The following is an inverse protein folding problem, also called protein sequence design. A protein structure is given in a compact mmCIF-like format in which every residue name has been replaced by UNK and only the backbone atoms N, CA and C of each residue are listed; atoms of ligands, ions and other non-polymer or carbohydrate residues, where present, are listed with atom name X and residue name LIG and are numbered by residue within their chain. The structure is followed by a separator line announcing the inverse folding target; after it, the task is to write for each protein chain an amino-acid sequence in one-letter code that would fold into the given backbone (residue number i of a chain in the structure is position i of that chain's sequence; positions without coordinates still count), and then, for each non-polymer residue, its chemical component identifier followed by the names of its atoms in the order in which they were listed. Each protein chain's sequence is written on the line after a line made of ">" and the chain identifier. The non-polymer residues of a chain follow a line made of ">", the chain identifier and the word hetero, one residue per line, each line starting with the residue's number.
data_IF_821721400628
#
_entry.id   IF_821721400628
#
_cell.length_a   1.000
_cell.length_b   1.000
_cell.length_c   1.000
_cell.angle_alpha   90.00
_cell.angle_beta   90.00
_cell.angle_gamma   90.00
#
_symmetry.space_group_name_H-M   'P 1'
#
loop_
_entity.id
_entity.type
_entity.pdbx_description
1 polymer ?
#
# COMPACT_ATOMS: atom_id res chain seq x y z
N UNK A 1 -51.99 23.99 21.27
CA UNK A 1 -51.38 22.84 19.89
C UNK A 1 -50.55 22.15 20.91
N UNK A 2 -51.21 20.46 20.64
CA UNK A 2 -50.88 19.35 21.86
C UNK A 2 -49.96 18.60 20.96
N UNK A 3 -48.34 18.76 21.52
CA UNK A 3 -46.99 17.88 20.59
C UNK A 3 -47.68 16.74 19.77
N UNK A 4 -47.92 16.80 18.69
CA UNK A 4 -47.88 14.80 18.75
C UNK A 4 -46.77 14.05 18.90
N UNK A 5 -46.67 13.13 19.81
CA UNK A 5 -45.72 12.68 20.08
C UNK A 5 -45.36 11.66 18.65
N UNK A 6 -44.77 11.63 17.90
CA UNK A 6 -43.99 10.47 17.20
C UNK A 6 -44.27 8.67 18.26
N UNK A 7 -44.29 7.59 17.38
CA UNK A 7 -44.01 6.69 17.91
C UNK A 7 -41.92 6.20 18.03
N UNK A 8 -41.69 6.06 18.60
CA UNK A 8 -40.14 5.53 17.92
C UNK A 8 -39.85 4.54 17.11
N UNK A 9 -38.80 5.07 16.83
CA UNK A 9 -38.05 4.85 15.27
C UNK A 9 -38.14 2.92 16.17
N UNK A 10 -38.10 1.95 14.95
CA UNK A 10 -37.70 0.48 14.86
C UNK A 10 -36.35 0.42 15.36
N UNK A 11 -35.67 -0.80 15.62
CA UNK A 11 -33.90 -0.98 16.06
C UNK A 11 -34.08 -1.08 14.39
N UNK A 12 -32.48 -0.44 14.54
CA UNK A 12 -31.78 -0.80 13.40
C UNK A 12 -31.78 -2.13 12.58
N UNK A 13 -31.51 -2.65 11.68
CA UNK A 13 -31.07 -4.27 11.00
C UNK A 13 -30.01 -4.24 11.52
N UNK A 14 -29.80 -5.52 11.50
CA UNK A 14 -28.17 -6.36 12.33
C UNK A 14 -27.35 -6.25 10.63
N UNK A 15 -26.35 -5.64 10.80
CA UNK A 15 -25.34 -5.68 9.57
C UNK A 15 -25.27 -7.22 8.98
N UNK A 16 -24.53 -7.30 7.95
CA UNK A 16 -24.63 -8.56 7.30
C UNK A 16 -23.28 -8.94 7.87
N UNK A 17 -22.62 -9.97 7.47
CA UNK A 17 -21.57 -10.58 8.31
C UNK A 17 -20.69 -10.69 7.15
N UNK A 18 -20.57 -10.45 6.05
CA UNK A 18 -19.57 -10.19 5.07
C UNK A 18 -20.26 -8.97 3.83
N UNK A 19 -19.30 -8.16 2.88
CA UNK A 19 -19.66 -7.44 2.19
C UNK A 19 -20.55 -7.97 0.75
N UNK A 20 -21.90 -7.91 0.31
CA UNK A 20 -22.38 -8.24 -0.07
C UNK A 20 -21.51 -8.27 -1.67
N UNK A 21 -21.94 -9.71 -2.85
CA UNK A 21 -21.65 -9.72 -4.05
C UNK A 21 -21.90 -8.87 -5.54
N UNK A 22 -21.58 -7.72 -5.85
CA UNK A 22 -22.30 -7.10 -6.46
C UNK A 22 -22.52 -7.70 -7.89
N UNK A 23 -24.26 -7.38 -8.67
CA UNK A 23 -24.68 -8.29 -9.53
C UNK A 23 -23.61 -8.48 -10.83
N UNK A 24 -24.00 -9.77 -11.79
CA UNK A 24 -22.93 -9.90 -12.90
C UNK A 24 -23.04 -8.48 -13.67
N UNK A 25 -22.43 -7.95 -14.51
CA UNK A 25 -22.27 -7.14 -15.79
C UNK A 25 -21.78 -7.37 -17.26
N UNK A 26 -22.69 -7.83 -17.50
CA UNK A 26 -22.80 -8.16 -19.03
C UNK A 26 -22.17 -7.32 -19.75
N UNK A 27 -20.87 -7.32 -20.95
CA UNK A 27 -20.22 -6.79 -22.01
C UNK A 27 -21.32 -5.92 -22.50
N UNK A 28 -20.95 -4.60 -23.11
CA UNK A 28 -22.07 -3.61 -23.63
C UNK A 28 -21.39 -3.01 -24.84
N UNK A 29 -21.83 -3.13 -26.00
CA UNK A 29 -20.79 -1.98 -27.35
C UNK A 29 -20.46 -0.71 -26.67
N UNK A 30 -19.31 0.02 -26.43
CA UNK A 30 -18.89 0.84 -26.36
C UNK A 30 -19.13 1.17 -24.46
N UNK A 31 -19.48 0.31 -23.99
CA UNK A 31 -19.87 -0.01 -22.60
C UNK A 31 -18.14 0.07 -21.77
N UNK A 32 -17.80 0.45 -20.62
CA UNK A 32 -17.16 0.42 -19.94
C UNK A 32 -16.49 -0.96 -19.59
N UNK A 33 -15.25 -1.54 -19.43
CA UNK A 33 -14.65 -2.70 -19.23
C UNK A 33 -15.23 -3.60 -17.94
N UNK A 34 -16.28 -5.11 -18.70
CA UNK A 34 -17.03 -5.68 -17.82
C UNK A 34 -16.46 -5.74 -16.61
N UNK A 35 -15.05 -6.16 -16.08
CA UNK A 35 -14.30 -6.64 -15.33
C UNK A 35 -13.97 -5.19 -14.38
N UNK A 36 -13.40 -4.07 -14.97
CA UNK A 36 -13.11 -3.07 -14.19
C UNK A 36 -14.41 -2.68 -13.10
N UNK A 37 -15.87 -3.07 -13.79
CA UNK A 37 -17.70 -2.26 -13.25
C UNK A 37 -17.50 -3.07 -12.18
N UNK A 38 -17.21 -4.64 -12.27
CA UNK A 38 -17.25 -5.45 -11.15
C UNK A 38 -16.23 -5.45 -9.93
N UNK A 39 -14.95 -5.00 -10.36
CA UNK A 39 -14.17 -4.72 -8.92
C UNK A 39 -14.53 -3.10 -8.90
N UNK A 40 -14.76 -2.23 -9.35
CA UNK A 40 -15.54 -0.98 -8.55
C UNK A 40 -16.75 -1.45 -7.81
N UNK A 41 -17.68 -2.64 -8.38
CA UNK A 41 -18.89 -2.33 -7.44
C UNK A 41 -18.15 -3.42 -5.81
N UNK A 42 -17.53 -4.74 -6.70
CA UNK A 42 -16.79 -5.36 -5.42
C UNK A 42 -16.26 -4.13 -3.77
N UNK A 43 -15.38 -3.29 -4.58
CA UNK A 43 -14.98 -2.53 -3.51
C UNK A 43 -15.93 -1.32 -3.22
N UNK A 44 -16.93 -1.18 -3.78
CA UNK A 44 -18.02 -0.44 -3.17
C UNK A 44 -18.60 -0.95 -2.12
N UNK A 45 -18.78 -1.96 -2.61
CA UNK A 45 -19.57 -2.90 -1.27
C UNK A 45 -18.85 -3.19 -0.20
N UNK A 46 -17.71 -3.59 -0.17
CA UNK A 46 -16.45 -3.47 0.61
C UNK A 46 -16.33 -2.28 1.63
N UNK A 47 -16.63 -0.48 0.87
CA UNK A 47 -16.35 0.34 1.40
C UNK A 47 -18.08 0.28 2.44
N UNK A 48 -19.26 0.22 1.68
CA UNK A 48 -20.20 0.17 2.75
C UNK A 48 -20.05 -0.55 4.08
N UNK A 49 -20.12 -1.69 3.66
CA UNK A 49 -19.86 -3.00 4.69
C UNK A 49 -18.92 -2.28 5.58
N UNK A 50 -17.73 -1.58 5.70
CA UNK A 50 -16.33 -1.37 6.77
C UNK A 50 -17.02 0.00 7.42
N UNK A 51 -18.12 1.19 6.44
CA UNK A 51 -18.60 2.12 6.89
C UNK A 51 -19.60 1.81 7.96
N UNK A 52 -20.78 0.78 7.38
CA UNK A 52 -22.14 -0.19 8.39
C UNK A 52 -20.73 -0.12 9.45
N UNK A 53 -20.20 -1.02 9.62
CA UNK A 53 -19.90 -1.84 10.18
C UNK A 53 -18.85 -1.47 11.41
N UNK A 54 -18.27 -0.09 11.32
CA UNK A 54 -16.90 0.66 12.13
C UNK A 54 -17.36 2.08 12.27
N UNK A 55 -18.38 2.02 11.28
CA UNK A 55 -18.59 4.29 11.07
C UNK A 55 -17.21 4.75 10.53
N UNK A 56 -16.53 3.68 9.84
CA UNK A 56 -15.61 4.47 9.54
C UNK A 56 -14.93 4.10 8.02
N UNK A 57 -15.18 5.48 7.30
CA UNK A 57 -14.71 5.36 5.66
C UNK A 57 -13.34 5.02 5.75
N UNK A 58 -12.80 3.54 5.22
CA UNK A 58 -11.62 3.29 4.82
C UNK A 58 -10.87 4.52 3.77
N UNK A 59 -11.65 5.16 2.71
CA UNK A 59 -11.11 5.59 2.13
C UNK A 59 -11.03 7.14 1.93
N UNK A 60 -12.37 7.29 2.90
CA UNK A 60 -12.14 9.05 2.99
C UNK A 60 -11.28 10.03 3.15
N UNK A 61 -10.63 9.77 3.92
CA UNK A 61 -9.01 10.69 3.85
C UNK A 61 -7.43 10.32 2.89
N UNK A 62 -7.94 9.96 1.94
CA UNK A 62 -6.68 9.35 0.84
C UNK A 62 -6.91 10.34 -0.28
N UNK A 63 -5.71 10.88 -0.37
CA UNK A 63 -5.36 11.73 -1.70
C UNK A 63 -6.29 10.85 -2.97
N UNK A 64 -6.28 11.89 -4.17
CA UNK A 64 -6.53 10.94 -5.77
C UNK A 64 -5.26 9.91 -5.89
N UNK A 65 -4.10 10.52 -5.17
CA UNK A 65 -2.87 9.84 -5.62
C UNK A 65 -3.06 8.32 -4.88
N UNK A 66 -2.94 8.32 -3.54
CA UNK A 66 -3.50 7.11 -2.66
C UNK A 66 -4.32 6.42 -3.05
N UNK A 67 -5.70 6.88 -3.48
CA UNK A 67 -6.92 6.08 -3.70
C UNK A 67 -6.61 5.14 -5.59
N UNK A 68 -5.41 5.97 -6.03
CA UNK A 68 -5.04 5.37 -7.65
C UNK A 68 -4.26 4.43 -7.06
N UNK A 69 -3.37 4.08 -6.42
CA UNK A 69 -2.27 2.98 -5.64
C UNK A 69 -3.32 1.84 -5.01
N UNK A 70 -4.47 2.37 -3.98
CA UNK A 70 -5.01 1.55 -3.80
C UNK A 70 -5.76 0.62 -4.89
N UNK A 71 -6.28 1.28 -5.41
CA UNK A 71 -7.13 0.38 -6.49
C UNK A 71 -6.47 -0.23 -7.86
N UNK A 72 -5.04 0.47 -8.05
CA UNK A 72 -4.37 -0.59 -8.34
C UNK A 72 -3.57 -1.51 -7.87
N UNK A 73 -3.34 -1.83 -6.65
CA UNK A 73 -3.37 -2.58 -5.52
C UNK A 73 -3.72 -4.03 -5.21
N UNK A 74 -5.33 -3.70 -5.47
CA UNK A 74 -6.46 -4.20 -4.98
C UNK A 74 -6.56 -5.46 -6.09
N UNK A 75 -5.99 -5.41 -7.43
CA UNK A 75 -6.42 -5.69 -8.78
C UNK A 75 -5.44 -7.14 -8.59
N UNK A 76 -5.86 -8.74 -8.31
CA UNK A 76 -4.74 -9.84 -8.56
C UNK A 76 -4.39 -10.04 -10.36
N UNK A 77 -3.01 -9.47 -9.95
CA UNK A 77 -2.18 -9.97 -11.75
C UNK A 77 -1.22 -9.19 -11.66
N UNK A 78 -0.28 -9.96 -12.51
CA UNK A 78 1.63 -9.16 -12.82
C UNK A 78 1.37 -8.06 -13.54
N UNK A 79 0.40 -7.44 -14.23
CA UNK A 79 0.07 -6.01 -15.16
C UNK A 79 0.47 -6.90 -16.42
N UNK A 80 0.34 -7.98 -16.62
CA UNK A 80 0.68 -8.42 -18.08
C UNK A 80 -0.70 -8.36 -19.00
N UNK A 81 -1.72 -8.15 -18.88
CA UNK A 81 -3.27 -8.64 -19.44
C UNK A 81 -3.09 -6.76 -19.97
N UNK A 82 -3.69 -6.77 -21.23
CA UNK A 82 -3.85 -5.50 -22.09
C UNK A 82 -4.82 -4.61 -21.39
N UNK A 83 -5.73 -5.14 -20.45
CA UNK A 83 -6.75 -4.19 -19.89
C UNK A 83 -5.77 -3.93 -17.98
N UNK A 84 -5.41 -4.61 -17.44
CA UNK A 84 -4.15 -4.01 -16.35
C UNK A 84 -3.26 -2.93 -17.15
N UNK A 85 -3.12 -2.97 -18.50
CA UNK A 85 -2.31 -2.00 -18.46
C UNK A 85 -2.88 -0.77 -18.61
N UNK A 86 -3.94 -0.59 -19.49
CA UNK A 86 -4.61 0.58 -19.60
C UNK A 86 -4.99 1.00 -18.43
N UNK A 87 -5.90 -0.10 -17.35
CA UNK A 87 -6.19 0.80 -16.35
C UNK A 87 -4.47 1.35 -15.40
N UNK A 88 -3.79 0.89 -15.51
CA UNK A 88 -2.04 1.72 -14.58
C UNK A 88 -2.41 3.31 -16.00
N UNK A 89 -2.05 2.94 -17.25
CA UNK A 89 -2.00 3.93 -17.50
C UNK A 89 -3.25 5.50 -17.41
N UNK A 90 -4.13 4.80 -17.25
CA UNK A 90 -5.58 5.69 -16.86
C UNK A 90 -5.18 6.35 -15.39
N UNK A 91 -5.22 5.49 -14.59
CA UNK A 91 -4.80 5.63 -13.13
C UNK A 91 -3.74 6.83 -13.24
N UNK A 92 -2.03 6.46 -13.50
CA UNK A 92 -1.45 6.94 -13.40
C UNK A 92 -1.69 9.15 -14.52
N UNK A 93 -2.71 8.49 -15.61
CA UNK A 93 -2.73 10.10 -15.75
C UNK A 93 -3.55 10.70 -15.34
N UNK A 94 -4.41 9.99 -15.23
CA UNK A 94 -5.34 11.00 -13.74
C UNK A 94 -4.61 11.52 -12.69
N UNK A 95 -3.71 10.72 -12.11
CA UNK A 95 -3.27 11.68 -10.88
C UNK A 95 -1.83 12.46 -11.34
N UNK A 96 -1.60 12.25 -12.72
CA UNK A 96 -0.67 13.27 -12.98
C UNK A 96 1.23 12.46 -13.19
N UNK A 97 1.44 11.28 -12.83
CA UNK A 97 1.89 10.47 -12.66
C UNK A 97 2.19 9.27 -13.84
N UNK A 98 3.63 9.14 -14.14
CA UNK A 98 3.75 7.90 -14.66
C UNK A 98 3.40 6.86 -14.45
N UNK A 99 3.36 5.33 -15.62
CA UNK A 99 2.87 4.47 -15.11
C UNK A 99 4.13 3.48 -14.38
N UNK A 100 5.31 4.14 -14.24
CA UNK A 100 6.38 2.99 -13.15
C UNK A 100 6.30 3.42 -11.97
N UNK A 101 6.08 4.53 -11.85
CA UNK A 101 5.71 5.41 -10.71
C UNK A 101 4.48 4.56 -9.99
N UNK A 102 3.81 4.81 -10.44
CA UNK A 102 2.49 4.29 -9.95
C UNK A 102 2.52 2.32 -9.65
N UNK A 103 3.56 1.64 -10.52
CA UNK A 103 4.04 -0.12 -10.30
C UNK A 103 4.68 0.32 -9.37
N UNK A 104 5.05 1.53 -8.64
CA UNK A 104 6.49 1.35 -7.64
C UNK A 104 5.35 1.79 -6.10
N UNK A 105 4.47 2.21 -6.40
CA UNK A 105 3.55 3.24 -5.55
C UNK A 105 2.71 1.84 -4.86
N UNK A 106 2.23 0.93 -5.95
CA UNK A 106 1.38 -0.30 -5.97
C UNK A 106 2.19 -1.58 -5.25
N UNK A 107 3.87 -1.76 -5.69
CA UNK A 107 4.51 -2.49 -4.61
C UNK A 107 4.57 -1.83 -3.29
N UNK A 108 4.53 -0.86 -3.01
CA UNK A 108 5.09 -0.44 -1.38
C UNK A 108 3.73 -0.67 -0.46
N UNK A 109 2.64 -0.32 -1.17
CA UNK A 109 1.31 0.17 -1.03
C UNK A 109 0.96 -1.89 -0.54
N UNK A 110 0.91 -2.88 -1.41
CA UNK A 110 1.31 -4.53 -1.09
C UNK A 110 2.06 -4.74 -0.26
N UNK A 111 3.44 -3.68 0.32
CA UNK A 111 4.44 -4.02 1.00
C UNK A 111 3.91 -3.99 2.67
N UNK A 112 3.25 -2.95 2.57
CA UNK A 112 2.45 -2.12 4.01
C UNK A 112 1.47 -1.14 3.61
N UNK A 113 0.64 -1.33 3.13
CA UNK A 113 -0.60 -0.40 3.15
C UNK A 113 -0.05 1.18 2.54
N UNK A 114 -0.55 2.14 3.78
CA UNK A 114 -0.71 3.50 3.52
C UNK A 114 1.01 3.88 3.92
N UNK A 115 1.66 3.35 5.07
CA UNK A 115 2.46 3.48 5.70
C UNK A 115 3.83 3.03 4.56
N UNK A 116 3.41 1.68 3.80
CA UNK A 116 4.45 1.74 2.89
C UNK A 116 4.31 2.55 2.06
N UNK A 117 3.71 3.42 1.45
CA UNK A 117 3.54 4.73 0.53
C UNK A 117 4.54 6.06 0.66
N UNK A 118 3.93 5.96 2.21
CA UNK A 118 4.85 6.91 2.54
C UNK A 118 6.06 6.56 2.84
N UNK A 119 6.95 5.60 3.72
CA UNK A 119 7.83 5.48 3.11
C UNK A 119 8.57 5.46 1.99
N UNK A 120 8.13 4.83 1.08
CA UNK A 120 8.71 4.96 -0.17
C UNK A 120 8.98 6.94 -1.40
N UNK A 121 7.93 7.60 -0.25
CA UNK A 121 7.90 8.51 -1.03
C UNK A 121 8.26 10.05 -0.24
N UNK A 122 8.66 9.61 1.30
CA UNK A 122 8.45 10.74 2.57
C UNK A 122 9.64 10.19 2.99
N UNK A 123 11.23 10.76 3.00
CA UNK A 123 12.54 10.69 4.05
C UNK A 123 12.25 11.20 4.72
N UNK A 124 12.27 11.44 6.08
CA UNK A 124 12.17 12.00 7.20
C UNK A 124 13.32 11.29 8.08
N UNK A 125 13.24 12.59 9.21
CA UNK A 125 14.66 12.74 10.08
C UNK A 125 13.73 11.88 11.35
N UNK A 126 14.30 10.45 11.89
CA UNK A 126 13.91 9.81 13.00
C UNK A 126 14.36 10.64 14.38
N UNK A 127 13.57 10.17 15.48
CA UNK A 127 14.26 10.84 16.56
C UNK A 127 15.35 9.65 16.98
N UNK A 128 16.10 10.39 17.92
CA UNK A 128 17.21 9.33 18.50
C UNK A 128 16.41 7.89 18.96
N UNK A 129 17.20 7.00 18.77
CA UNK A 129 16.47 5.59 19.35
C UNK A 129 16.48 4.55 18.42
N UNK A 130 15.24 4.00 18.12
CA UNK A 130 15.06 3.05 16.86
C UNK A 130 16.05 2.81 16.12
N UNK A 131 16.32 4.20 14.83
CA UNK A 131 17.14 4.37 13.76
C UNK A 131 18.54 4.10 14.35
N UNK A 132 19.28 5.02 15.49
CA UNK A 132 20.35 4.76 16.24
C UNK A 132 20.64 2.75 16.09
N UNK A 133 19.68 2.60 16.81
CA UNK A 133 19.95 0.86 17.18
C UNK A 133 20.22 -0.07 16.22
N UNK A 134 20.02 0.38 15.39
CA UNK A 134 19.51 -0.43 14.15
C UNK A 134 21.12 -0.89 13.01
N UNK A 135 21.93 0.00 13.12
CA UNK A 135 23.71 -0.14 12.84
C UNK A 135 24.03 -1.12 13.30
N UNK A 136 24.05 -0.88 14.79
CA UNK A 136 24.69 -2.39 15.87
C UNK A 136 24.06 -3.37 15.57
N UNK A 137 22.52 -3.61 15.43
CA UNK A 137 21.49 -4.84 15.26
C UNK A 137 22.48 -5.56 13.55
N UNK A 138 22.58 -4.78 12.91
CA UNK A 138 22.77 -5.21 11.88
C UNK A 138 24.37 -5.85 12.10
N UNK A 139 25.40 -5.00 12.77
CA UNK A 139 26.35 -5.48 12.73
C UNK A 139 27.05 -6.71 13.64
N UNK A 140 25.68 -6.93 14.51
CA UNK A 140 25.90 -8.13 15.18
C UNK A 140 25.52 -9.18 15.23
N UNK A 141 24.21 -8.90 13.49
CA UNK A 141 24.25 -10.15 12.72
C UNK A 141 24.99 -10.25 11.42
N UNK A 142 26.62 -9.79 11.73
CA UNK A 142 27.45 -10.00 10.68
C UNK A 142 27.20 -9.37 9.31
N UNK A 143 25.89 -8.38 9.33
CA UNK A 143 25.82 -7.54 7.91
C UNK A 143 26.65 -6.66 7.90
N UNK A 144 26.76 -5.90 6.91
CA UNK A 144 28.26 -4.82 7.01
C UNK A 144 27.80 -3.51 7.59
N UNK A 145 28.79 -2.48 7.65
CA UNK A 145 28.42 -1.22 7.90
C UNK A 145 27.02 -0.25 7.15
N UNK A 146 25.87 -0.53 7.13
CA UNK A 146 24.89 0.41 6.01
C UNK A 146 25.00 1.84 6.66
N UNK A 147 25.11 2.60 5.24
CA UNK A 147 25.28 4.19 5.61
C UNK A 147 24.25 4.76 5.62
N UNK A 148 24.12 5.44 6.55
CA UNK A 148 22.66 6.58 6.99
C UNK A 148 22.73 7.50 6.52
N UNK A 149 21.17 7.92 6.41
CA UNK A 149 20.98 9.39 5.59
C UNK A 149 19.60 9.03 6.02
N UNK A 150 19.14 10.52 6.66
CA UNK A 150 17.77 10.77 7.21
C UNK A 150 17.09 8.84 8.05
N UNK A 151 16.21 8.51 7.68
CA UNK A 151 14.95 7.40 8.00
C UNK A 151 15.81 6.10 7.37
N UNK A 152 16.65 6.08 6.51
CA UNK A 152 17.45 5.54 5.33
C UNK A 152 18.53 4.63 5.80
N UNK A 153 18.93 3.42 5.68
CA UNK A 153 20.27 2.45 5.94
C UNK A 153 20.30 1.97 4.46
N UNK A 154 21.26 2.27 3.81
CA UNK A 154 22.27 1.82 2.63
C UNK A 154 23.14 0.24 2.80
N UNK A 155 22.93 0.11 1.81
CA UNK A 155 23.86 -1.55 1.95
C UNK A 155 25.29 -1.05 1.06
N UNK A 156 26.35 -0.95 1.71
CA UNK A 156 27.61 -0.56 1.25
C UNK A 156 27.84 -0.51 -0.56
N UNK A 157 27.29 -1.77 -1.03
CA UNK A 157 27.35 -2.14 -2.47
C UNK A 157 26.08 -1.30 -3.13
N UNK A 158 25.12 -0.49 -1.93
CA UNK A 158 24.42 0.06 -2.85
C UNK A 158 23.19 -0.54 -3.76
N UNK A 159 22.83 -2.20 -3.68
CA UNK A 159 21.75 -3.08 -3.78
C UNK A 159 20.45 -2.90 -3.20
N UNK A 160 20.90 -2.83 -1.65
CA UNK A 160 19.84 -2.83 -0.68
C UNK A 160 19.85 -1.53 -0.04
N UNK A 161 18.51 -1.24 0.45
CA UNK A 161 18.21 -0.41 1.44
C UNK A 161 17.11 -0.62 2.20
N UNK A 162 17.59 -0.33 3.27
CA UNK A 162 15.83 -0.67 4.97
C UNK A 162 16.05 0.99 5.24
N UNK A 163 14.68 1.22 5.00
CA UNK A 163 13.57 2.56 5.55
C UNK A 163 12.84 2.54 6.61
N UNK A 164 12.85 3.39 7.71
CA UNK A 164 12.37 3.42 8.60
C UNK A 164 11.11 3.99 8.60
N UNK A 165 9.75 3.54 8.68
CA UNK A 165 8.58 3.88 8.94
C UNK A 165 8.50 4.79 10.08
N UNK A 166 7.18 5.91 9.85
CA UNK A 166 6.63 6.51 11.53
C UNK A 166 6.39 5.56 12.67
N UNK A 167 5.67 4.46 12.01
CA UNK A 167 5.29 3.86 12.74
C UNK A 167 6.44 2.69 13.67
N UNK A 168 7.31 2.90 13.60
CA UNK A 168 8.63 2.09 13.31
C UNK A 168 9.21 0.90 12.82
N UNK A 169 8.27 0.18 11.68
CA UNK A 169 8.66 -1.00 10.79
C UNK A 169 9.57 -0.60 10.13
N UNK A 170 10.72 -1.36 9.91
CA UNK A 170 11.84 -1.11 8.80
C UNK A 170 11.10 -2.15 7.33
N UNK A 171 10.97 -1.16 6.20
CA UNK A 171 10.98 -1.87 4.86
C UNK A 171 12.09 -1.82 4.24
N UNK A 172 11.97 -3.16 3.54
CA UNK A 172 13.65 -3.60 2.39
C UNK A 172 13.12 -3.59 1.06
N UNK A 173 13.71 -2.34 0.86
CA UNK A 173 14.12 -2.23 -0.58
C UNK A 173 15.12 -2.61 -2.11
N UNK A 174 15.26 -3.18 -2.92
CA UNK A 174 15.91 -3.57 -3.63
C UNK A 174 16.66 -1.82 -5.08
N UNK A 175 17.33 -2.30 -5.30
CA UNK A 175 17.89 -1.42 -6.75
C UNK A 175 19.13 -2.35 -7.09
N UNK A 176 19.43 -1.84 -8.51
CA UNK A 176 20.41 -2.41 -9.37
C UNK A 176 21.66 -1.44 -8.79
N UNK A 177 23.04 -1.65 -8.71
CA UNK A 177 23.91 -0.77 -8.11
C UNK A 177 24.15 0.51 -9.38
N UNK A 178 24.43 1.71 -8.22
CA UNK A 178 24.19 3.01 -8.82
C UNK A 178 22.82 3.34 -9.41
N UNK A 179 21.78 2.91 -9.40
CA UNK A 179 20.22 3.11 -9.66
C UNK A 179 19.63 3.71 -8.59
N UNK A 180 19.05 4.98 -8.72
CA UNK A 180 17.98 5.49 -7.20
C UNK A 180 16.76 5.10 -7.59
N UNK A 181 16.35 3.72 -8.46
CA UNK A 181 14.79 2.93 -8.48
C UNK A 181 14.76 1.94 -7.49
N UNK A 182 14.58 2.19 -6.59
CA UNK A 182 14.28 1.22 -5.12
C UNK A 182 13.03 0.70 -5.00
N UNK A 183 12.93 -0.81 -5.54
CA UNK A 183 11.65 -1.35 -5.44
C UNK A 183 11.69 -2.02 -4.14
N UNK A 184 10.67 -1.50 -3.46
CA UNK A 184 9.66 -2.18 -2.28
C UNK A 184 9.70 -4.12 -2.11
N UNK A 185 10.44 -4.72 -1.63
CA UNK A 185 10.87 -6.25 -1.10
C UNK A 185 10.24 -7.21 0.01
N UNK A 186 10.21 -7.48 0.01
CA UNK A 186 10.16 -8.53 1.74
C UNK A 186 8.58 -8.18 2.81
N UNK A 187 8.74 -8.68 3.60
CA UNK A 187 7.48 -8.32 4.56
C UNK A 187 8.22 -7.07 5.05
N UNK A 188 7.55 -5.94 5.85
CA UNK A 188 7.76 -5.17 6.79
C UNK A 188 8.59 -5.52 8.64
N UNK A 189 9.23 -4.96 9.12
CA UNK A 189 9.50 -5.72 10.64
C UNK A 189 9.83 -4.46 11.78
N UNK A 190 9.38 -5.04 12.85
CA UNK A 190 10.13 -4.50 13.44
C UNK A 190 11.62 -4.67 14.01
N UNK A 191 12.37 -5.62 13.34
CA UNK A 191 13.52 -5.92 13.62
C UNK A 191 14.17 -5.23 12.47
N UNK A 192 15.22 -4.58 11.97
CA UNK A 192 15.72 -4.48 10.89
C UNK A 192 16.61 -5.38 10.23
N UNK A 193 17.16 -6.77 10.73
CA UNK A 193 17.56 -7.67 10.51
C UNK A 193 16.09 -8.75 9.71
N UNK A 194 15.37 -8.86 10.29
CA UNK A 194 13.96 -9.16 9.96
C UNK A 194 13.83 -9.01 8.74
N UNK A 195 13.40 -7.44 9.12
CA UNK A 195 13.35 -7.07 6.94
C UNK A 195 13.81 -7.01 5.98
N UNK A 196 15.35 -7.51 6.30
CA UNK A 196 16.34 -8.02 5.44
C UNK A 196 16.32 -9.54 5.05
N UNK A 197 16.15 -10.34 6.34
CA UNK A 197 15.89 -11.79 6.02
C UNK A 197 14.75 -12.40 4.75
N UNK A 198 13.63 -10.98 4.71
CA UNK A 198 12.33 -11.30 4.09
C UNK A 198 12.76 -11.13 2.90
N UNK A 199 14.26 -10.50 1.96
CA UNK A 199 14.49 -10.60 0.69
C UNK A 199 14.59 -11.94 -0.11
N UNK A 200 15.17 -12.64 0.96
CA UNK A 200 15.40 -14.64 0.52
C UNK A 200 17.54 -14.12 0.34
N UNK A 201 17.76 -15.06 0.38
CA UNK A 201 19.27 -15.37 0.40
C UNK A 201 20.03 -14.35 -0.55
N UNK A 202 19.74 -13.33 -0.78
CA UNK A 202 20.67 -12.45 -1.99
C UNK A 202 21.44 -11.29 -1.01
N UNK A 203 21.46 -11.41 0.16
CA UNK A 203 22.00 -10.49 0.86
C UNK A 203 23.47 -10.50 0.91
N UNK A 204 23.95 -11.94 0.73
CA UNK A 204 25.34 -12.03 0.54
C UNK A 204 25.97 -12.13 -0.58
N UNK A 205 25.00 -11.52 -2.02
CA UNK A 205 26.03 -11.50 -3.37
C UNK A 205 26.23 -9.71 -3.35
#
# INVERSE_FOLDING_TARGET
>A
LTPRALPPLPPPLPAPPHPEQPPAYPAAPGGPDPFALDQLATDAAARAHALLTTGRDPVGGLTLWQDAVRLAAARPGSGLTAGTRALYASLASAAGRDTAELARAVAAWRQGGPEGLDVLEEPWDPPAGRFDRARPLLLAADLPAFRPWRNRLTHPRGHVQLRLGRVGLWYAYESEPGREDWWPRGTPDLDPVGALTGLGTRVDL
#
